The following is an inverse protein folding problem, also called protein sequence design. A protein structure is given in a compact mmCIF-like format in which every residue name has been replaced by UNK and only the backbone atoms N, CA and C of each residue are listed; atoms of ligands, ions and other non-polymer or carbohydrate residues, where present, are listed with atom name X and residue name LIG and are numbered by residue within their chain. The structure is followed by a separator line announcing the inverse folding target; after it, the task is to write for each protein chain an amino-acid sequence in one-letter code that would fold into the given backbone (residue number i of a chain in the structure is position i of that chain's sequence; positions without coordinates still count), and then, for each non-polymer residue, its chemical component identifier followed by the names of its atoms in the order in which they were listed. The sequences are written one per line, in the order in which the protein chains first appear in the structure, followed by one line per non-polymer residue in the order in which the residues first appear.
data_IF_289970578172
#
_entry.id   IF_289970578172
#
_cell.length_a   1.000
_cell.length_b   1.000
_cell.length_c   1.000
_cell.angle_alpha   90.00
_cell.angle_beta   90.00
_cell.angle_gamma   90.00
#
_symmetry.space_group_name_H-M   'P 1'
#
loop_
_entity.id
_entity.type
_entity.pdbx_description
1 polymer ?
#
# COMPACT_ATOMS: atom_id res chain seq x y z
N UNK A 1 1.20 -9.19 -31.72
CA UNK A 1 1.80 -8.82 -30.76
C UNK A 1 1.81 -9.94 -29.80
N UNK A 2 2.91 -10.56 -29.01
CA UNK A 2 2.59 -11.66 -28.30
C UNK A 2 2.35 -11.12 -26.41
N UNK A 3 1.11 -11.75 -25.82
CA UNK A 3 0.58 -12.05 -25.12
C UNK A 3 1.68 -12.45 -23.76
N UNK A 4 3.20 -11.76 -23.75
CA UNK A 4 3.92 -12.77 -22.84
C UNK A 4 4.23 -11.81 -21.78
N UNK A 5 4.29 -10.62 -21.82
CA UNK A 5 4.63 -9.23 -21.09
C UNK A 5 2.99 -9.21 -20.29
N UNK A 6 2.72 -9.89 -19.37
CA UNK A 6 1.39 -9.48 -18.19
C UNK A 6 1.36 -8.90 -17.23
N UNK A 7 0.60 -7.67 -17.48
CA UNK A 7 0.48 -6.66 -16.69
C UNK A 7 0.52 -6.81 -15.29
N UNK A 8 0.60 -7.90 -15.27
CA UNK A 8 0.74 -8.10 -13.08
C UNK A 8 2.24 -7.97 -12.67
N UNK A 9 3.03 -8.59 -13.89
CA UNK A 9 4.48 -9.01 -13.46
C UNK A 9 5.33 -7.87 -13.77
N UNK A 10 4.98 -6.52 -14.25
CA UNK A 10 5.59 -5.20 -14.14
C UNK A 10 5.22 -4.61 -12.91
N UNK A 11 4.15 -4.82 -12.53
CA UNK A 11 3.36 -3.79 -10.88
C UNK A 11 4.62 -4.71 -10.16
N UNK A 12 5.09 -6.13 -9.96
CA UNK A 12 5.99 -6.34 -8.90
C UNK A 12 7.06 -6.61 -8.82
N UNK A 13 7.82 -5.62 -9.67
CA UNK A 13 8.93 -5.30 -10.13
C UNK A 13 9.77 -4.17 -9.42
N UNK A 14 8.64 -3.53 -8.79
CA UNK A 14 9.18 -1.59 -8.79
C UNK A 14 9.05 -1.22 -7.11
N UNK A 15 9.76 -1.88 -6.22
CA UNK A 15 10.49 -1.30 -5.06
C UNK A 15 10.46 0.18 -5.53
N UNK A 16 10.08 0.93 -4.83
CA UNK A 16 10.37 2.62 -5.29
C UNK A 16 10.61 2.93 -3.50
N UNK A 17 11.69 3.07 -3.13
CA UNK A 17 12.68 3.97 -2.20
C UNK A 17 11.37 4.73 -1.88
N UNK A 18 10.54 4.78 -0.39
CA UNK A 18 9.98 5.49 -0.33
C UNK A 18 10.66 5.72 1.52
N UNK A 19 11.58 6.20 1.33
CA UNK A 19 12.21 6.94 2.77
C UNK A 19 11.28 7.05 4.10
N UNK A 20 10.38 8.14 3.62
CA UNK A 20 9.42 8.63 4.36
C UNK A 20 8.54 7.33 5.31
N UNK A 21 7.65 6.75 3.93
CA UNK A 21 7.09 5.60 4.42
C UNK A 21 7.91 4.49 5.43
N UNK A 22 9.54 4.12 5.09
CA UNK A 22 10.13 3.45 6.02
C UNK A 22 10.38 3.95 7.20
N UNK A 23 10.33 5.06 7.43
CA UNK A 23 10.45 6.26 8.97
C UNK A 23 9.46 6.32 9.52
N UNK A 24 7.89 6.52 8.57
CA UNK A 24 6.73 6.33 9.49
C UNK A 24 7.13 4.70 10.16
N UNK A 25 6.69 3.71 9.12
CA UNK A 25 6.76 2.49 9.86
C UNK A 25 7.48 2.33 11.08
N UNK A 26 9.29 2.27 11.07
CA UNK A 26 10.00 2.23 11.61
C UNK A 26 9.21 3.28 13.06
N UNK A 27 8.78 3.83 13.00
CA UNK A 27 8.38 5.05 13.90
C UNK A 27 7.38 4.20 14.87
N UNK A 28 6.35 3.87 13.99
CA UNK A 28 5.77 2.93 14.96
C UNK A 28 5.64 1.96 15.30
N UNK A 29 5.97 0.85 14.90
CA UNK A 29 7.32 -0.05 15.73
C UNK A 29 7.58 -0.10 16.67
N UNK A 30 8.84 1.37 16.87
CA UNK A 30 9.43 1.95 18.13
C UNK A 30 8.10 2.19 19.11
N UNK A 31 7.35 3.35 18.60
CA UNK A 31 6.47 3.59 19.61
C UNK A 31 5.88 1.83 20.74
N UNK A 32 5.71 1.02 19.59
CA UNK A 32 4.69 0.10 20.56
C UNK A 32 5.71 -0.81 21.27
N UNK A 33 6.71 -0.91 20.72
CA UNK A 33 8.28 -1.48 21.29
C UNK A 33 8.54 -0.76 22.99
N UNK A 34 8.79 0.71 22.97
CA UNK A 34 8.63 1.70 23.94
C UNK A 34 7.37 1.63 24.58
N UNK A 35 6.01 1.31 24.46
CA UNK A 35 4.99 1.26 25.18
C UNK A 35 5.25 -0.30 26.08
N UNK A 36 5.56 -1.31 25.25
CA UNK A 36 5.71 -2.57 26.05
C UNK A 36 6.25 -2.74 27.05
N UNK A 37 7.93 -1.85 26.77
CA UNK A 37 9.10 -1.68 27.70
C UNK A 37 8.42 -0.97 29.12
N UNK A 38 7.69 0.08 29.04
CA UNK A 38 6.61 0.97 29.96
C UNK A 38 5.73 0.07 31.06
N UNK A 39 5.53 -1.55 30.02
CA UNK A 39 4.25 -2.26 31.13
C UNK A 39 2.98 -1.67 31.26
N UNK A 40 2.51 -0.65 30.86
CA UNK A 40 1.34 0.15 30.66
C UNK A 40 0.10 -0.56 30.09
N UNK A 41 -0.32 -0.28 30.35
CA UNK A 41 -2.13 -0.99 29.16
C UNK A 41 -1.71 -0.18 28.05
N UNK A 42 -1.33 -0.88 27.23
CA UNK A 42 -1.37 0.07 25.95
C UNK A 42 -2.70 -0.23 24.78
N UNK A 43 -2.78 0.41 23.83
CA UNK A 43 -3.11 0.45 22.75
C UNK A 43 -2.13 -0.02 21.55
N UNK A 44 -2.56 -1.03 21.13
CA UNK A 44 -1.46 -1.47 19.95
C UNK A 44 -1.54 -0.20 19.14
N UNK A 45 0.00 0.23 18.53
CA UNK A 45 -0.17 0.82 17.41
C UNK A 45 0.54 0.06 15.73
N UNK A 46 -0.63 0.26 15.07
CA UNK A 46 -0.43 -0.81 13.41
C UNK A 46 0.13 -0.14 12.51
N UNK A 47 1.03 0.03 11.90
CA UNK A 47 0.69 0.37 10.40
C UNK A 47 0.08 -0.05 9.17
N UNK A 48 -0.87 0.91 8.95
CA UNK A 48 -1.98 0.08 7.93
C UNK A 48 -1.43 1.30 6.64
N UNK A 49 -1.35 0.03 5.49
CA UNK A 49 -0.85 0.32 4.57
C UNK A 49 -1.93 0.70 3.15
N UNK A 50 -2.95 1.16 3.11
CA UNK A 50 -3.91 1.28 2.28
C UNK A 50 -3.19 0.59 0.52
N UNK A 51 -4.21 -0.11 0.27
CA UNK A 51 -3.94 -0.69 -0.95
C UNK A 51 -4.66 0.30 -1.74
N UNK A 52 -3.76 1.26 -2.34
CA UNK A 52 -4.32 2.12 -3.14
C UNK A 52 -3.78 1.75 -4.47
N UNK A 53 -4.54 1.79 -5.74
CA UNK A 53 -4.21 1.28 -6.95
C UNK A 53 -3.02 1.87 -7.46
N UNK A 54 -1.42 0.57 -7.55
CA UNK A 54 -0.94 1.01 -7.74
C UNK A 54 0.39 1.86 -6.68
N UNK A 55 -0.17 2.05 -5.39
CA UNK A 55 0.85 2.54 -4.48
C UNK A 55 2.36 1.54 -4.21
N UNK A 56 2.06 0.32 -5.10
CA UNK A 56 3.39 -0.60 -4.44
C UNK A 56 3.24 -1.29 -2.82
N UNK A 57 2.81 -0.70 -1.89
CA UNK A 57 2.09 -1.06 -1.22
C UNK A 57 2.67 -2.23 0.02
N UNK A 58 2.01 -3.58 -0.88
CA UNK A 58 2.10 -4.60 -0.90
C UNK A 58 3.88 -4.82 -0.79
N UNK A 59 4.65 -4.67 -1.92
CA UNK A 59 5.38 -4.82 -2.60
C UNK A 59 6.74 -4.05 -1.48
N UNK A 60 6.15 -2.94 -1.14
CA UNK A 60 7.14 -2.06 0.01
C UNK A 60 6.96 -2.85 1.37
N UNK A 61 5.91 -3.19 1.71
CA UNK A 61 5.96 -4.12 2.82
C UNK A 61 6.73 -5.42 3.15
N UNK A 62 6.83 -6.11 1.71
CA UNK A 62 7.51 -7.63 1.10
C UNK A 62 9.12 -7.40 1.27
N UNK A 63 9.47 -5.86 1.26
CA UNK A 63 10.82 -5.25 1.02
C UNK A 63 11.25 -4.51 2.16
N UNK A 64 10.37 -4.51 3.14
CA UNK A 64 10.77 -3.61 4.26
C UNK A 64 12.04 -3.52 4.57
N UNK A 65 12.38 -4.57 5.55
CA UNK A 65 13.36 -4.92 6.16
C UNK A 65 14.70 -4.78 5.31
N UNK A 66 14.65 -5.12 4.03
CA UNK A 66 15.82 -4.68 2.89
C UNK A 66 16.21 -2.98 2.85
N UNK A 67 14.32 -2.22 3.18
CA UNK A 67 15.08 -1.02 2.82
C UNK A 67 14.89 -0.43 4.54
N UNK A 68 14.98 -0.84 5.33
CA UNK A 68 15.58 -0.27 7.04
C UNK A 68 17.22 -0.69 6.63
N UNK A 69 17.57 -1.95 5.95
CA UNK A 69 19.10 -2.38 6.07
C UNK A 69 19.86 -1.07 5.24
N UNK A 70 19.07 -0.68 3.81
CA UNK A 70 19.63 0.21 3.03
C UNK A 70 19.94 1.58 3.81
N UNK A 71 19.36 1.78 4.14
CA UNK A 71 18.44 3.18 5.14
C UNK A 71 19.52 3.19 6.10
N UNK A 72 19.52 2.17 7.13
CA UNK A 72 20.64 2.43 8.50
C UNK A 72 19.40 3.16 9.33
N UNK A 73 20.58 4.18 9.88
CA UNK A 73 20.34 4.66 11.08
C UNK A 73 19.27 6.14 10.36
N UNK A 74 19.36 6.02 9.34
CA UNK A 74 18.21 7.24 8.38
C UNK A 74 16.50 6.27 8.54
N UNK A 75 16.77 5.67 8.93
CA UNK A 75 15.06 4.91 9.29
C UNK A 75 14.44 5.29 10.35
N UNK A 76 15.59 5.96 11.32
CA UNK A 76 14.54 6.85 12.70
C UNK A 76 14.92 8.08 12.63
N UNK A 77 14.72 8.72 11.36
CA UNK A 77 14.37 10.04 10.63
C UNK A 77 12.83 10.66 11.38
N UNK A 78 12.77 10.82 11.89
CA UNK A 78 11.28 11.74 12.86
C UNK A 78 11.20 11.02 13.91
N UNK A 79 12.10 9.93 14.48
CA UNK A 79 12.00 9.46 16.01
C UNK A 79 12.71 10.72 16.97
N UNK A 80 13.54 11.96 16.32
CA UNK A 80 14.07 13.02 17.07
C UNK A 80 13.13 13.58 18.13
N UNK A 81 11.61 13.25 17.75
CA UNK A 81 10.81 14.57 18.78
C UNK A 81 10.70 13.36 19.96
N UNK A 82 10.91 12.31 20.02
CA UNK A 82 10.95 10.94 21.41
C UNK A 82 11.73 11.56 22.37
N UNK A 83 11.44 11.14 23.70
CA UNK A 83 12.51 11.85 24.76
C UNK A 83 13.37 10.90 25.01
N UNK A 84 14.06 11.66 25.77
CA UNK A 84 15.51 11.31 26.14
C UNK A 84 15.60 9.60 26.61
N UNK A 85 15.00 9.33 27.42
CA UNK A 85 14.42 7.99 28.02
C UNK A 85 14.38 7.06 26.78
N UNK A 86 13.68 7.39 25.66
CA UNK A 86 13.62 6.68 24.35
C UNK A 86 14.90 6.69 23.42
N UNK A 87 15.37 7.89 23.15
CA UNK A 87 16.61 8.27 22.84
C UNK A 87 17.63 6.74 22.60
N UNK A 88 17.64 6.66 23.89
CA UNK A 88 19.02 4.84 24.58
C UNK A 88 18.75 3.95 23.94
N UNK A 89 17.03 3.96 23.73
CA UNK A 89 16.72 2.40 23.09
C UNK A 89 16.56 2.59 21.76
N UNK A 90 16.80 4.03 20.68
CA UNK A 90 17.15 3.66 19.43
C UNK A 90 17.96 2.72 18.42
N UNK A 91 18.79 2.84 18.95
CA UNK A 91 19.98 2.05 18.38
C UNK A 91 20.13 0.37 18.24
N UNK A 92 19.46 -0.02 19.85
CA UNK A 92 19.32 -1.13 20.12
C UNK A 92 17.67 -1.93 19.19
N UNK A 93 17.13 -1.09 19.22
CA UNK A 93 15.62 -1.27 18.22
C UNK A 93 16.48 -1.73 16.74
N UNK A 94 16.73 -0.79 16.52
CA UNK A 94 17.17 -0.93 15.05
C UNK A 94 17.94 -1.85 14.85
N UNK A 95 18.97 -2.14 15.29
CA UNK A 95 19.91 -3.37 14.99
C UNK A 95 19.40 -4.80 15.17
N UNK A 96 18.12 -5.01 16.48
CA UNK A 96 17.40 -5.66 16.34
C UNK A 96 15.97 -6.07 15.49
N UNK A 97 15.84 -4.95 14.70
CA UNK A 97 14.77 -5.05 13.65
C UNK A 97 15.42 -5.17 12.33
N UNK A 98 16.94 -4.76 12.14
CA UNK A 98 17.94 -5.24 10.65
C UNK A 98 17.66 -6.56 10.75
N UNK A 99 18.02 -7.48 11.95
CA UNK A 99 17.82 -9.20 11.96
C UNK A 99 16.67 -9.42 11.94
N UNK A 100 15.44 -8.77 12.50
CA UNK A 100 14.53 -9.12 12.13
C UNK A 100 13.38 -10.16 11.01
N UNK A 101 12.79 -11.20 11.33
CA UNK A 101 12.02 -11.90 9.79
C UNK A 101 10.55 -11.24 10.08
N UNK A 102 10.34 -11.42 8.45
CA UNK A 102 9.50 -10.82 7.76
C UNK A 102 8.42 -12.56 7.33
N UNK A 103 7.28 -12.34 7.95
CA UNK A 103 6.42 -13.49 7.95
C UNK A 103 4.77 -13.15 6.63
N UNK A 104 4.87 -12.92 5.56
CA UNK A 104 4.05 -12.25 4.46
C UNK A 104 2.57 -13.23 4.74
N UNK A 105 1.77 -12.81 4.29
CA UNK A 105 0.20 -13.87 4.99
C UNK A 105 -0.96 -12.80 3.69
N UNK A 106 -1.13 -13.65 2.71
CA UNK A 106 -1.97 -13.27 2.12
C UNK A 106 -3.59 -13.50 2.28
N UNK A 107 -4.12 -12.35 2.86
CA UNK A 107 -5.70 -13.15 3.40
C UNK A 107 -6.57 -13.63 2.37
N UNK A 108 -6.49 -13.11 1.11
CA UNK A 108 -7.17 -14.08 0.14
C UNK A 108 -7.31 -15.27 0.18
N UNK A 109 -6.26 -16.05 0.59
CA UNK A 109 -6.50 -17.39 1.23
C UNK A 109 -6.85 -17.85 1.94
N UNK A 110 -7.65 -16.97 3.08
CA UNK A 110 -8.46 -17.47 4.00
C UNK A 110 -9.60 -18.44 3.66
N UNK A 111 -9.90 -19.51 4.42
CA UNK A 111 -10.51 -20.24 4.31
C UNK A 111 -11.00 -20.65 5.87
N UNK A 112 -12.49 -20.99 5.79
CA UNK A 112 -12.92 -21.83 7.17
C UNK A 112 -12.36 -23.38 7.41
N UNK A 113 -12.25 -23.54 8.41
CA UNK A 113 -11.39 -24.60 8.97
C UNK A 113 -12.54 -24.95 10.16
N UNK A 114 -12.37 -26.75 9.97
CA UNK A 114 -13.26 -26.94 10.50
C UNK A 114 -12.94 -27.20 12.44
N UNK A 115 -13.78 -27.28 13.32
CA UNK A 115 -15.20 -26.87 13.06
C UNK A 115 -15.35 -26.07 12.45
N UNK A 116 -16.11 -25.77 11.27
CA UNK A 116 -16.56 -24.33 10.57
C UNK A 116 -17.49 -23.34 11.53
N UNK A 117 -18.15 -23.86 13.02
CA UNK A 117 -18.74 -23.03 13.45
C UNK A 117 -18.15 -22.26 14.26
N UNK A 118 -18.07 -20.76 13.75
CA UNK A 118 -17.15 -19.73 14.28
C UNK A 118 -15.72 -19.76 15.05
N UNK A 119 -15.22 -19.96 14.12
CA UNK A 119 -13.32 -18.97 14.82
C UNK A 119 -12.33 -18.97 13.87
N UNK A 120 -13.09 -17.22 13.34
CA UNK A 120 -11.85 -16.63 12.31
C UNK A 120 -10.24 -16.65 12.95
N UNK A 121 -10.22 -16.38 14.67
CA UNK A 121 -8.78 -16.82 15.11
C UNK A 121 -8.29 -17.98 14.48
N UNK A 122 -8.85 -19.45 14.42
CA UNK A 122 -8.42 -20.58 13.90
C UNK A 122 -7.88 -20.33 12.46
N UNK A 123 -8.88 -19.87 10.95
CA UNK A 123 -8.19 -19.70 10.27
C UNK A 123 -7.46 -19.07 10.16
N UNK A 124 -7.39 -17.71 10.62
CA UNK A 124 -6.43 -16.78 10.74
C UNK A 124 -4.72 -17.64 11.34
N UNK A 125 -5.03 -18.25 12.48
CA UNK A 125 -3.82 -18.57 13.21
C UNK A 125 -3.55 -20.15 11.94
N UNK A 126 -4.21 -20.61 11.16
CA UNK A 126 -3.90 -22.01 10.40
C UNK A 126 -3.34 -20.85 8.77
N UNK A 127 -3.47 -20.18 9.10
CA UNK A 127 -3.19 -19.28 7.68
C UNK A 127 -1.55 -18.60 7.82
N UNK A 128 -1.49 -18.37 9.23
CA UNK A 128 -0.05 -17.94 9.57
C UNK A 128 0.90 -18.93 9.49
N UNK A 129 0.41 -20.31 10.02
CA UNK A 129 1.01 -21.43 10.18
C UNK A 129 1.47 -22.36 8.48
N UNK A 130 0.33 -22.12 7.51
CA UNK A 130 0.51 -22.68 6.27
C UNK A 130 1.41 -21.59 5.93
N UNK A 131 1.36 -20.01 5.90
CA UNK A 131 2.18 -19.42 5.44
C UNK A 131 3.79 -18.90 5.71
N UNK A 132 3.81 -19.58 6.98
CA UNK A 132 5.07 -19.85 7.74
C UNK A 132 5.98 -21.16 6.76
N UNK A 133 4.99 -22.04 6.72
CA UNK A 133 5.81 -23.56 6.22
C UNK A 133 6.02 -23.45 4.60
N UNK A 134 5.00 -22.41 3.77
CA UNK A 134 5.20 -22.26 2.63
C UNK A 134 6.66 -21.28 2.26
N UNK A 135 6.94 -20.42 3.06
CA UNK A 135 7.88 -19.58 3.14
C UNK A 135 9.36 -20.39 3.08
N UNK A 136 9.19 -21.06 3.80
CA UNK A 136 10.41 -22.16 4.55
C UNK A 136 10.85 -22.90 3.12
N UNK A 137 9.81 -23.24 2.59
CA UNK A 137 9.87 -24.56 1.48
C UNK A 137 9.39 -26.19 2.51
N UNK A 138 8.41 -26.26 3.63
CA UNK A 138 8.24 -26.87 4.82
C UNK A 138 7.09 -27.76 4.40
N UNK A 139 6.73 -29.07 5.00
CA UNK A 139 5.83 -29.92 4.42
C UNK A 139 4.73 -28.57 4.99
N UNK A 140 3.17 -28.45 4.87
CA UNK A 140 2.25 -27.52 5.36
C UNK A 140 1.86 -28.42 6.49
N UNK A 141 1.39 -28.71 7.32
CA UNK A 141 0.82 -29.44 9.03
C UNK A 141 -0.54 -29.02 8.60
N UNK A 142 -1.31 -30.43 8.70
CA UNK A 142 -2.20 -31.13 8.81
C UNK A 142 -3.23 -30.08 9.65
N UNK A 143 -4.74 -29.23 9.27
CA UNK A 143 -5.20 -28.51 10.14
C UNK A 143 -5.51 -29.14 11.61
N UNK A 144 -5.78 -30.24 11.46
CA UNK A 144 -5.82 -31.37 12.80
C UNK A 144 -4.77 -31.19 13.83
N UNK A 145 -3.62 -30.98 13.19
CA UNK A 145 -2.46 -31.43 14.10
C UNK A 145 -2.09 -29.89 14.91
N UNK A 146 -1.70 -28.95 13.32
CA UNK A 146 -1.68 -27.69 13.77
C UNK A 146 -3.02 -27.31 14.69
N UNK A 147 -4.06 -27.64 14.90
CA UNK A 147 -5.32 -27.27 15.83
C UNK A 147 -4.76 -27.35 17.33
N UNK A 148 -3.97 -28.85 17.48
CA UNK A 148 -3.98 -28.97 18.70
C UNK A 148 -2.39 -29.06 19.07
N UNK A 149 -1.78 -28.41 18.63
CA UNK A 149 0.00 -28.22 19.40
C UNK A 149 -1.16 -26.72 19.59
N UNK A 150 -1.19 -25.81 18.46
CA UNK A 150 -1.64 -24.23 19.08
C UNK A 150 -3.05 -24.14 20.16
N UNK A 151 -3.58 -24.93 20.25
CA UNK A 151 -4.91 -24.56 20.61
C UNK A 151 -5.50 -23.56 21.18
N UNK A 152 -5.42 -22.90 20.20
CA UNK A 152 -5.76 -21.46 20.18
C UNK A 152 -5.37 -20.23 21.36
N UNK A 153 -4.16 -20.83 21.53
CA UNK A 153 -3.54 -19.39 22.59
C UNK A 153 -2.33 -19.08 21.68
N UNK A 154 -1.89 -17.73 21.96
CA UNK A 154 -0.84 -16.80 21.22
C UNK A 154 0.58 -17.53 21.63
N UNK A 155 0.76 -17.68 23.00
CA UNK A 155 1.55 -18.24 23.74
C UNK A 155 1.79 -19.61 22.84
N UNK A 156 1.26 -20.35 22.25
CA UNK A 156 1.71 -21.90 21.55
C UNK A 156 1.96 -21.36 20.32
N UNK A 157 0.87 -20.53 19.13
CA UNK A 157 1.43 -20.19 17.85
C UNK A 157 2.47 -19.23 17.22
N UNK A 158 2.94 -18.49 18.44
CA UNK A 158 4.41 -17.78 17.90
C UNK A 158 5.44 -18.49 17.98
N UNK A 159 5.97 -19.49 19.16
CA UNK A 159 6.88 -20.96 19.62
C UNK A 159 6.85 -21.10 18.12
N UNK A 160 5.72 -21.83 17.66
CA UNK A 160 5.27 -22.73 16.48
C UNK A 160 5.95 -22.46 15.28
N UNK A 161 5.42 -21.08 15.21
CA UNK A 161 5.98 -19.62 13.97
C UNK A 161 7.41 -19.72 13.70
N UNK A 162 8.16 -19.46 14.59
CA UNK A 162 9.77 -19.11 15.16
C UNK A 162 10.46 -20.60 14.59
N UNK A 163 9.81 -21.86 15.25
CA UNK A 163 10.53 -22.83 15.13
C UNK A 163 10.08 -23.14 13.46
N UNK A 164 9.47 -23.26 13.00
CA UNK A 164 8.66 -23.39 11.35
C UNK A 164 10.40 -22.84 10.81
N UNK A 165 9.89 -21.44 11.52
CA UNK A 165 10.84 -20.24 10.12
C UNK A 165 11.96 -19.95 10.65
N UNK A 166 12.59 -20.76 11.64
CA UNK A 166 14.16 -21.37 12.19
C UNK A 166 14.67 -19.96 12.72
N UNK A 167 14.07 -18.91 13.54
CA UNK A 167 14.27 -18.10 14.00
C UNK A 167 14.32 -18.14 15.47
N UNK A 168 15.72 -17.37 15.80
CA UNK A 168 15.63 -17.22 17.63
C UNK A 168 14.71 -16.48 18.26
N UNK A 169 14.57 -17.18 19.52
CA UNK A 169 13.52 -16.48 20.07
C UNK A 169 13.83 -15.37 20.31
N UNK A 170 15.39 -14.61 21.07
CA UNK A 170 15.82 -12.83 20.53
C UNK A 170 15.22 -12.80 19.85
N UNK A 171 14.63 -12.16 18.70
CA UNK A 171 14.81 -11.91 17.12
C UNK A 171 13.11 -11.71 16.94
N UNK A 172 13.19 -10.48 16.12
CA UNK A 172 11.54 -9.59 16.30
C UNK A 172 11.10 -10.63 14.82
N UNK A 173 9.78 -10.62 15.00
CA UNK A 173 9.05 -11.17 14.12
C UNK A 173 7.95 -10.25 13.69
N UNK A 174 8.22 -9.90 11.79
CA UNK A 174 7.36 -9.08 11.52
C UNK A 174 6.07 -10.03 10.95
N UNK A 175 5.13 -9.78 11.21
CA UNK A 175 3.90 -10.25 10.28
C UNK A 175 3.47 -9.22 9.74
N UNK A 176 3.10 -9.46 7.86
CA UNK A 176 2.79 -8.48 7.11
C UNK A 176 1.28 -9.34 6.57
N UNK A 177 0.20 -8.90 7.24
CA UNK A 177 -1.21 -9.32 6.70
C UNK A 177 -1.71 -8.22 5.35
N UNK A 178 -1.96 -9.05 4.33
CA UNK A 178 -2.34 -8.36 2.94
C UNK A 178 -3.76 -8.56 2.61
N UNK A 179 -4.45 -7.86 1.89
CA UNK A 179 -5.71 -7.82 1.26
C UNK A 179 -6.49 -7.83 2.43
N UNK A 180 -6.57 -7.20 3.40
CA UNK A 180 -7.25 -7.14 4.57
C UNK A 180 -8.98 -7.06 4.41
N UNK A 181 -9.37 -6.61 2.73
CA UNK A 181 -10.43 -6.15 2.41
C UNK A 181 -11.05 -7.40 2.15
N UNK A 182 -10.88 -8.62 2.16
CA UNK A 182 -10.98 -9.84 2.00
C UNK A 182 -12.47 -9.87 2.97
N UNK A 183 -12.32 -9.29 3.27
CA UNK A 183 -13.53 -9.08 4.69
C UNK A 183 -14.98 -8.63 4.17
N UNK A 184 -14.74 -7.59 3.49
CA UNK A 184 -15.91 -7.29 2.70
C UNK A 184 -16.35 -8.21 1.64
N UNK A 185 -16.26 -9.03 0.88
CA UNK A 185 -16.62 -9.81 -0.15
C UNK A 185 -16.78 -11.37 0.59
N UNK A 186 -16.30 -11.56 1.58
CA UNK A 186 -16.25 -12.94 2.83
C UNK A 186 -16.59 -12.97 3.78
N UNK A 187 -17.49 -12.31 4.42
CA UNK A 187 -18.24 -11.59 5.55
C UNK A 187 -19.22 -12.74 5.67
N UNK A 188 -19.85 -13.54 4.42
CA UNK A 188 -20.35 -14.17 4.68
C UNK A 188 -19.97 -15.78 4.56
N UNK A 189 -18.89 -16.19 4.60
CA UNK A 189 -17.87 -17.37 4.43
C UNK A 189 -18.09 -17.88 6.12
N UNK A 190 -17.55 -16.66 7.35
CA UNK A 190 -17.35 -17.40 8.44
C UNK A 190 -19.04 -17.22 9.28
N UNK A 191 -19.97 -17.37 8.85
CA UNK A 191 -21.17 -16.73 9.21
C UNK A 191 -21.24 -16.04 10.95
N UNK A 192 -20.84 -15.10 10.21
CA UNK A 192 -20.42 -14.13 11.29
C UNK A 192 -21.53 -13.43 11.39
N UNK A 193 -22.59 -13.51 12.43
CA UNK A 193 -24.01 -12.72 12.27
C UNK A 193 -23.61 -11.32 12.35
N UNK A 194 -24.45 -10.47 10.76
CA UNK A 194 -24.70 -9.41 10.76
C UNK A 194 -25.86 -9.09 12.13
N UNK A 195 -25.27 -7.90 12.63
CA UNK A 195 -26.33 -7.57 13.82
C UNK A 195 -27.24 -6.76 12.89
N UNK A 196 -28.52 -6.74 13.24
CA UNK A 196 -30.01 -6.17 13.11
C UNK A 196 -29.64 -4.66 12.29
N UNK A 197 -28.55 -4.23 12.41
CA UNK A 197 -27.85 -2.86 11.87
C UNK A 197 -26.58 -3.27 10.79
N UNK A 198 -26.67 -4.53 10.41
CA UNK A 198 -25.63 -4.65 8.93
C UNK A 198 -24.45 -4.35 8.83
N UNK A 199 -23.91 -4.71 10.33
CA UNK A 199 -22.23 -3.72 10.11
C UNK A 199 -21.17 -4.88 10.88
N UNK A 200 -20.53 -5.26 10.30
CA UNK A 200 -18.73 -5.56 10.95
C UNK A 200 -18.27 -6.11 11.73
N UNK A 201 -18.63 -8.02 11.89
CA UNK A 201 -18.35 -8.39 13.16
C UNK A 201 -16.51 -8.91 12.75
N UNK A 202 -16.40 -9.55 11.46
CA UNK A 202 -15.32 -10.05 10.74
C UNK A 202 -13.83 -9.06 11.22
N UNK A 203 -14.02 -7.71 10.76
CA UNK A 203 -12.93 -6.84 11.58
C UNK A 203 -12.44 -6.59 12.61
N UNK A 204 -13.68 -6.53 13.17
CA UNK A 204 -13.55 -6.42 14.82
C UNK A 204 -12.59 -7.62 15.60
N UNK A 205 -13.58 -8.89 14.62
CA UNK A 205 -12.59 -10.23 15.51
C UNK A 205 -10.93 -10.30 14.86
N UNK A 206 -10.80 -9.78 13.92
CA UNK A 206 -9.90 -9.75 13.32
C UNK A 206 -8.33 -8.95 13.79
N UNK A 207 -9.14 -7.71 14.10
CA UNK A 207 -8.08 -6.97 14.82
C UNK A 207 -8.34 -7.49 16.41
N UNK A 208 -9.03 -7.74 16.85
CA UNK A 208 -9.16 -8.40 18.41
C UNK A 208 -8.29 -9.26 18.86
N UNK A 209 -8.52 -10.22 17.30
CA UNK A 209 -6.97 -11.16 17.05
C UNK A 209 -5.32 -10.47 17.04
N UNK A 210 -5.11 -9.42 16.23
CA UNK A 210 -4.04 -9.15 16.39
C UNK A 210 -3.49 -8.21 17.88
N UNK A 211 -4.67 -7.67 18.65
CA UNK A 211 -4.62 -7.04 19.61
C UNK A 211 -4.26 -8.14 20.45
N UNK A 212 -4.80 -9.29 20.65
CA UNK A 212 -3.92 -10.32 21.49
C UNK A 212 -2.79 -10.77 20.97
N UNK A 213 -2.18 -11.04 19.71
CA UNK A 213 -0.96 -11.69 19.44
C UNK A 213 -0.11 -10.40 20.18
N UNK A 214 -0.50 -8.91 19.98
CA UNK A 214 0.83 -7.43 20.04
C UNK A 214 1.48 -7.30 21.59
N UNK A 215 0.56 -8.85 22.45
CA UNK A 215 1.35 -8.50 23.76
C UNK A 215 2.28 -9.52 23.59
N UNK A 216 2.92 -10.23 22.34
CA UNK A 216 3.91 -10.97 22.47
C UNK A 216 5.00 -9.84 22.48
N UNK A 217 6.06 -9.56 23.15
CA UNK A 217 7.44 -8.51 22.99
C UNK A 217 8.04 -8.45 21.93
N UNK A 218 8.42 -9.69 21.16
CA UNK A 218 9.00 -9.79 19.93
C UNK A 218 8.16 -9.76 19.06
N UNK A 219 7.19 -9.79 18.78
CA UNK A 219 6.10 -9.66 17.46
C UNK A 219 5.51 -8.40 17.04
N UNK A 220 5.85 -8.23 15.60
CA UNK A 220 5.27 -6.58 15.15
C UNK A 220 3.74 -6.97 13.94
N UNK A 221 3.70 -6.05 14.05
CA UNK A 221 2.21 -6.45 12.71
C UNK A 221 2.43 -4.90 11.50
N UNK A 222 2.28 -5.05 10.57
CA UNK A 222 1.83 -4.26 9.25
C UNK A 222 0.79 -5.16 8.35
N UNK A 223 0.03 -3.94 8.48
CA UNK A 223 -1.32 -4.47 7.70
C UNK A 223 -1.90 -3.55 6.74
N UNK A 224 -2.25 -4.29 5.40
CA UNK A 224 -2.06 -3.93 3.81
C UNK A 224 -3.44 -4.54 3.28
N UNK A 225 -4.13 -3.32 2.48
CA UNK A 225 -5.40 -4.14 2.43
C UNK A 225 -6.14 -2.87 1.53
N UNK A 226 -7.50 -3.37 1.21
CA UNK A 226 -8.38 -2.21 0.84
C UNK A 226 -9.05 -1.33 1.57
N UNK A 227 -9.30 0.00 0.66
CA UNK A 227 -9.44 1.43 1.53
C UNK A 227 -11.03 1.34 1.62
N UNK A 228 -11.83 0.58 1.30
CA UNK A 228 -13.50 1.33 1.15
C UNK A 228 -13.86 1.41 2.22
N UNK A 229 -13.86 2.25 3.19
CA UNK A 229 -14.09 2.49 4.45
C UNK A 229 -13.47 2.56 5.59
N UNK A 230 -12.05 3.27 5.24
CA UNK A 230 -10.98 3.62 6.31
C UNK A 230 -11.85 3.89 7.83
N UNK A 231 -12.68 4.40 7.18
CA UNK A 231 -13.50 5.32 8.52
C UNK A 231 -14.06 3.75 9.27
N UNK A 232 -14.23 2.82 8.50
CA UNK A 232 -15.02 2.13 9.25
C UNK A 232 -14.02 1.08 9.96
N UNK A 233 -12.91 0.86 9.23
CA UNK A 233 -11.75 0.32 9.90
C UNK A 233 -11.10 0.71 10.84
N UNK A 234 -10.94 2.35 11.26
CA UNK A 234 -10.37 2.88 12.15
C UNK A 234 -11.62 3.30 13.29
N UNK A 235 -12.41 2.92 13.16
CA UNK A 235 -13.45 2.86 14.24
C UNK A 235 -14.13 1.15 14.78
N UNK A 236 -13.49 0.43 13.60
CA UNK A 236 -13.70 -0.80 14.44
C UNK A 236 -12.40 -1.35 14.98
N UNK A 237 -11.23 -1.17 14.90
CA UNK A 237 -10.09 -1.17 15.06
C UNK A 237 -9.92 -0.60 16.61
N UNK A 238 -10.25 0.69 16.44
CA UNK A 238 -10.31 1.61 18.10
C UNK A 238 -11.47 0.80 19.22
N UNK A 239 -12.31 0.00 18.36
CA UNK A 239 -13.61 -0.87 19.52
C UNK A 239 -12.45 -1.85 19.99
N UNK A 240 -11.63 -2.55 19.07
CA UNK A 240 -11.27 -3.80 19.38
C UNK A 240 -9.41 -2.81 20.18
N UNK A 241 -9.61 -2.07 20.17
CA UNK A 241 -8.51 -1.44 21.33
C UNK A 241 -7.32 -1.66 20.17
N UNK A 242 -7.20 -1.10 19.00
CA UNK A 242 -5.95 -0.70 18.50
C UNK A 242 -6.28 0.45 17.44
N UNK A 243 -4.96 0.89 17.62
CA UNK A 243 -5.04 2.30 16.52
C UNK A 243 -4.55 1.90 15.19
N UNK A 244 -4.44 2.12 14.61
CA UNK A 244 -3.96 2.27 13.25
C UNK A 244 -3.50 3.44 13.08
N UNK A 245 -1.91 3.15 12.00
CA UNK A 245 -1.62 4.47 12.15
C UNK A 245 -1.36 4.33 10.12
N UNK A 246 -2.01 5.16 9.48
CA UNK A 246 -1.93 5.10 7.96
C UNK A 246 -0.60 5.39 7.59
N UNK A 247 -0.08 4.41 6.73
CA UNK A 247 1.38 5.10 6.18
C UNK A 247 0.84 5.48 5.25
N UNK A 248 1.88 6.85 5.13
CA UNK A 248 1.63 8.12 3.82
C UNK A 248 1.21 7.76 2.71
N UNK A 249 0.99 8.15 1.88
CA UNK A 249 0.60 7.77 0.43
C UNK A 249 1.54 9.30 -0.35
N UNK A 250 2.65 9.51 0.15
CA UNK A 250 3.33 10.40 -0.52
C UNK A 250 3.72 10.35 -2.37
N UNK A 251 3.36 10.78 -2.69
CA UNK A 251 3.78 10.69 -4.26
C UNK A 251 5.31 10.74 -4.06
N UNK A 252 5.97 9.84 -5.22
CA UNK A 252 7.50 9.93 -5.79
C UNK A 252 7.99 11.77 -6.02
N UNK A 253 8.97 11.81 -5.25
CA UNK A 253 9.37 12.80 -5.45
C UNK A 253 10.63 12.96 -6.45
N UNK A 254 10.96 14.00 -7.55
CA UNK A 254 11.66 14.12 -8.02
C UNK A 254 12.99 13.15 -7.89
N UNK A 255 13.77 13.21 -6.92
CA UNK A 255 14.99 12.65 -6.76
C UNK A 255 14.73 11.23 -6.82
N UNK A 256 13.23 10.88 -6.20
CA UNK A 256 13.03 9.55 -5.95
C UNK A 256 13.62 8.53 -7.16
N UNK A 257 12.50 9.27 -8.24
CA UNK A 257 12.34 8.82 -9.45
C UNK A 257 13.52 8.98 -10.10
N UNK A 258 14.57 9.49 -9.90
CA UNK A 258 15.55 9.74 -10.82
C UNK A 258 16.78 8.74 -10.21
N UNK A 259 16.73 8.10 -8.67
CA UNK A 259 16.73 7.34 -8.04
C UNK A 259 16.58 5.84 -8.83
N UNK A 260 15.19 5.67 -9.01
CA UNK A 260 14.45 4.95 -9.58
C UNK A 260 15.56 4.06 -11.27
N UNK A 261 15.38 5.41 -11.78
CA UNK A 261 15.54 5.14 -13.25
C UNK A 261 17.43 5.10 -13.39
N UNK A 262 17.64 5.23 -12.27
CA UNK A 262 19.09 4.89 -11.95
C UNK A 262 19.77 3.78 -11.62
N UNK A 263 18.60 3.15 -10.38
CA UNK A 263 19.36 1.76 -9.85
C UNK A 263 18.13 0.86 -10.28
N UNK A 264 16.97 1.03 -10.92
CA UNK A 264 16.33 0.00 -11.37
C UNK A 264 16.87 -0.88 -12.82
N UNK A 265 17.73 -1.99 -11.98
CA UNK A 265 18.23 -2.96 -13.24
C UNK A 265 17.07 -3.97 -13.08
N UNK A 266 16.76 -3.40 -14.49
CA UNK A 266 15.41 -4.30 -15.01
C UNK A 266 13.89 -4.17 -14.75
N UNK A 267 12.93 -3.50 -15.95
CA UNK A 267 12.07 -4.15 -15.84
C UNK A 267 11.68 -5.55 -16.80
N UNK A 268 12.48 -6.41 -16.68
CA UNK A 268 12.57 -7.44 -17.84
C UNK A 268 13.32 -8.61 -17.41
N UNK A 269 14.56 -8.48 -17.18
CA UNK A 269 15.74 -9.71 -16.36
C UNK A 269 17.48 -9.17 -15.49
N UNK A 270 17.55 -9.69 -14.15
CA UNK A 270 18.21 -9.83 -14.03
C UNK A 270 19.79 -9.84 -14.83
N UNK A 271 20.54 -8.25 -14.55
CA UNK A 271 21.58 -7.73 -15.69
C UNK A 271 21.09 -6.52 -16.42
N UNK A 272 19.89 -6.34 -16.63
CA UNK A 272 19.55 -5.82 -17.73
C UNK A 272 19.97 -3.90 -17.26
N UNK A 273 20.38 -3.46 -18.38
CA UNK A 273 20.90 -2.04 -18.63
C UNK A 273 19.82 -1.28 -17.60
N UNK A 274 19.80 -0.37 -16.88
CA UNK A 274 19.85 1.07 -16.16
C UNK A 274 18.53 1.49 -17.16
N UNK A 275 17.35 1.71 -16.72
CA UNK A 275 16.35 2.50 -17.75
C UNK A 275 16.85 3.99 -18.47
N UNK A 276 17.89 4.62 -17.16
CA UNK A 276 18.59 5.81 -17.45
C UNK A 276 19.25 5.67 -19.03
N UNK A 277 20.09 4.34 -18.78
CA UNK A 277 21.16 3.97 -19.65
C UNK A 277 20.12 3.27 -21.16
N UNK A 278 19.14 3.05 -21.14
CA UNK A 278 18.46 3.22 -22.44
C UNK A 278 17.51 3.89 -23.01
N UNK A 279 16.70 5.14 -22.36
CA UNK A 279 16.13 5.97 -22.22
C UNK A 279 17.31 7.80 -22.68
N UNK A 280 17.85 7.86 -21.58
CA UNK A 280 18.60 9.45 -21.33
C UNK A 280 20.07 9.06 -22.14
N UNK A 281 20.31 10.26 -22.95
CA UNK A 281 21.89 10.65 -23.31
C UNK A 281 21.88 11.79 -22.88
N UNK A 282 23.01 12.48 -23.50
CA UNK A 282 24.02 13.58 -23.27
C UNK A 282 22.82 14.66 -23.51
N UNK A 283 22.19 14.73 -24.56
CA UNK A 283 21.23 15.52 -24.61
C UNK A 283 19.76 15.82 -23.93
N UNK A 284 19.64 14.84 -23.52
CA UNK A 284 18.48 14.75 -22.50
C UNK A 284 19.01 13.89 -21.58
N UNK A 285 18.51 14.33 -19.80
CA UNK A 285 19.36 13.40 -18.77
C UNK A 285 18.37 13.27 -18.17
N UNK A 286 18.99 12.37 -17.01
CA UNK A 286 17.83 11.23 -16.12
C UNK A 286 16.84 12.64 -15.42
N UNK A 287 17.53 13.55 -14.80
CA UNK A 287 16.64 14.49 -14.42
C UNK A 287 15.59 15.46 -15.08
N UNK A 288 15.49 14.82 -15.96
CA UNK A 288 14.48 15.98 -17.39
C UNK A 288 13.71 14.80 -17.63
N UNK A 289 14.33 13.77 -17.76
CA UNK A 289 13.12 12.27 -17.50
C UNK A 289 12.56 12.25 -16.52
N UNK A 290 12.62 12.79 -15.08
CA UNK A 290 12.30 12.58 -14.09
C UNK A 290 11.25 13.21 -13.97
N UNK A 291 11.83 14.43 -14.18
CA UNK A 291 10.58 15.59 -14.42
C UNK A 291 9.78 15.42 -15.09
N UNK A 292 9.41 15.10 -16.49
CA UNK A 292 8.82 14.88 -17.09
C UNK A 292 7.55 13.92 -16.66
N UNK A 293 7.99 12.74 -16.20
CA UNK A 293 7.60 11.43 -15.86
C UNK A 293 6.98 12.12 -14.43
N UNK A 294 7.09 13.15 -13.73
CA UNK A 294 6.33 13.27 -12.34
C UNK A 294 5.59 14.24 -12.67
N UNK A 295 5.65 15.24 -13.87
CA UNK A 295 4.41 16.29 -14.33
C UNK A 295 3.39 15.51 -15.13
N UNK A 296 3.84 14.16 -15.62
CA UNK A 296 2.98 13.30 -16.30
C UNK A 296 2.11 13.01 -14.96
N UNK A 297 2.55 12.03 -14.36
CA UNK A 297 2.38 10.55 -13.64
C UNK A 297 2.05 11.55 -12.27
N UNK A 298 2.25 12.32 -11.73
CA UNK A 298 1.80 13.23 -10.55
C UNK A 298 3.11 12.39 -9.17
N UNK A 299 3.64 11.86 -9.89
CA UNK A 299 4.53 10.70 -9.01
C UNK A 299 3.90 9.02 -8.25
N UNK A 300 3.35 8.54 -8.57
CA UNK A 300 2.13 7.78 -8.61
C UNK A 300 2.62 6.93 -8.75
N UNK A 301 3.22 5.52 -8.50
CA UNK A 301 4.20 4.80 -8.71
C UNK A 301 3.32 4.09 -10.08
N UNK A 302 2.47 3.46 -9.96
CA UNK A 302 1.88 2.83 -10.76
C UNK A 302 1.44 2.85 -11.58
N UNK A 303 1.70 4.23 -12.36
CA UNK A 303 1.19 5.24 -13.51
C UNK A 303 2.81 5.77 -14.36
N UNK A 304 3.32 6.14 -13.04
CA UNK A 304 5.31 5.74 -13.61
C UNK A 304 5.77 4.39 -14.28
N UNK A 305 5.20 3.26 -13.64
CA UNK A 305 6.00 2.17 -14.12
C UNK A 305 5.20 1.68 -15.46
N UNK A 306 4.46 2.28 -15.54
CA UNK A 306 3.47 2.11 -16.66
C UNK A 306 3.90 3.18 -18.21
N UNK A 307 4.30 4.24 -17.72
CA UNK A 307 4.87 5.35 -18.24
C UNK A 307 6.37 4.78 -18.71
N UNK A 308 7.18 4.38 -18.17
CA UNK A 308 8.44 4.14 -18.26
C UNK A 308 8.60 2.61 -18.87
N UNK A 309 7.53 1.59 -18.76
CA UNK A 309 7.41 0.73 -19.44
C UNK A 309 6.97 0.54 -20.85
N UNK A 310 6.00 1.93 -21.47
CA UNK A 310 5.60 2.41 -22.75
C UNK A 310 6.77 2.62 -22.92
N UNK A 311 7.51 3.44 -22.81
CA UNK A 311 9.16 4.36 -23.31
C UNK A 311 9.70 3.39 -23.72
N UNK A 312 10.17 2.22 -23.00
CA UNK A 312 10.84 1.29 -22.93
C UNK A 312 10.56 0.17 -24.48
N UNK A 313 9.16 -0.27 -24.27
CA UNK A 313 8.54 -0.73 -25.46
C UNK A 313 8.69 -0.46 -26.60
N UNK A 314 8.25 1.31 -26.71
CA UNK A 314 8.45 2.05 -27.71
C UNK A 314 9.83 1.61 -28.60
N UNK A 315 10.81 2.16 -27.47
CA UNK A 315 12.14 2.58 -27.94
C UNK A 315 12.85 1.27 -28.46
N UNK A 316 12.33 -0.16 -27.91
CA UNK A 316 12.36 -1.28 -28.14
C UNK A 316 12.41 -1.73 -29.77
N UNK A 317 10.98 -1.01 -30.04
CA UNK A 317 10.34 -1.45 -31.64
C UNK A 317 10.52 -0.20 -31.98
N UNK A 318 11.54 0.80 -31.63
CA UNK A 318 12.16 1.81 -32.86
C UNK A 318 13.67 1.86 -32.63
N UNK A 319 14.42 1.41 -33.01
CA UNK A 319 15.91 1.05 -32.88
C UNK A 319 16.86 2.45 -32.85
N UNK A 320 16.17 3.23 -33.89
CA UNK A 320 17.02 4.53 -34.06
C UNK A 320 16.21 5.83 -33.47
N UNK A 321 15.15 5.58 -32.36
CA UNK A 321 14.42 6.45 -31.72
C UNK A 321 15.43 7.14 -30.69
N UNK A 322 15.51 8.05 -30.89
CA UNK A 322 16.43 9.27 -29.49
C UNK A 322 14.99 9.62 -28.54
N UNK A 323 14.80 9.86 -27.78
CA UNK A 323 13.99 10.47 -26.65
C UNK A 323 14.41 11.56 -26.35
N UNK A 324 13.91 12.72 -26.44
CA UNK A 324 14.09 14.33 -26.47
C UNK A 324 12.59 14.26 -25.82
N UNK A 325 12.66 15.70 -25.48
CA UNK A 325 11.70 16.69 -24.86
C UNK A 325 9.82 16.64 -25.45
N UNK A 326 10.24 16.57 -26.91
CA UNK A 326 9.45 16.85 -27.88
C UNK A 326 8.86 15.59 -27.91
N UNK A 327 9.32 14.73 -28.30
CA UNK A 327 9.38 13.58 -28.95
C UNK A 327 8.58 13.07 -27.22
N UNK A 328 9.43 13.31 -26.29
CA UNK A 328 8.35 12.63 -25.21
C UNK A 328 6.84 12.89 -24.87
N UNK A 329 6.29 14.47 -25.23
CA UNK A 329 5.49 14.49 -24.97
C UNK A 329 4.54 14.17 -26.24
N UNK A 330 5.18 14.01 -27.25
CA UNK A 330 4.52 13.37 -28.60
C UNK A 330 3.83 11.85 -28.28
N UNK A 331 4.82 11.47 -27.89
CA UNK A 331 4.44 9.57 -27.19
C UNK A 331 3.23 10.00 -26.28
N UNK A 332 3.55 9.95 -25.38
CA UNK A 332 2.85 10.35 -23.92
C UNK A 332 1.77 11.44 -24.07
N UNK A 333 1.31 12.14 -24.68
CA UNK A 333 0.20 12.60 -24.93
C UNK A 333 -0.56 11.82 -26.03
N UNK A 334 -0.89 10.62 -26.49
CA UNK A 334 -1.21 9.86 -27.06
C UNK A 334 -2.53 9.00 -26.16
N UNK A 335 -3.36 9.00 -26.88
CA UNK A 335 -4.60 8.75 -26.03
C UNK A 335 -4.30 7.06 -25.98
N UNK A 336 -3.50 6.32 -27.16
CA UNK A 336 -3.34 4.90 -26.54
C UNK A 336 -2.27 4.71 -25.74
N UNK A 337 -1.35 5.47 -25.28
CA UNK A 337 -0.28 5.85 -24.22
C UNK A 337 -1.37 5.82 -23.02
N UNK A 338 -1.95 6.90 -22.86
CA UNK A 338 -2.92 7.08 -21.93
C UNK A 338 -3.86 6.01 -21.15
N UNK A 339 -4.56 5.34 -22.48
CA UNK A 339 -5.63 4.05 -22.05
C UNK A 339 -4.30 2.99 -21.63
N UNK A 340 -3.35 2.76 -22.27
CA UNK A 340 -1.89 2.02 -21.76
C UNK A 340 -1.27 1.97 -20.09
N UNK A 341 -1.86 3.17 -19.69
CA UNK A 341 -1.29 3.52 -18.85
C UNK A 341 -2.47 3.33 -17.65
N UNK A 342 -3.67 4.14 -17.97
CA UNK A 342 -4.75 4.06 -16.98
C UNK A 342 -5.67 2.62 -17.33
N UNK A 343 -5.78 1.91 -18.17
CA UNK A 343 -6.49 0.71 -18.55
C UNK A 343 -6.31 -0.42 -16.96
N UNK A 344 -5.45 -0.90 -16.11
CA UNK A 344 -5.55 -1.38 -15.08
C UNK A 344 -5.79 -0.87 -13.97
N UNK A 345 -6.32 0.27 -14.06
CA UNK A 345 -7.14 1.25 -13.24
C UNK A 345 -8.67 1.13 -13.13
N UNK A 346 -8.81 0.61 -14.24
CA UNK A 346 -9.97 1.17 -15.06
C UNK A 346 -11.18 0.36 -13.72
N UNK A 347 -10.91 -0.86 -13.93
CA UNK A 347 -12.00 -1.97 -12.91
C UNK A 347 -12.19 -1.73 -11.93
N UNK A 348 -11.52 -0.70 -11.12
CA UNK A 348 -11.56 -0.15 -9.72
C UNK A 348 -12.33 1.27 -9.94
N UNK A 349 -12.03 1.73 -10.53
CA UNK A 349 -12.60 3.21 -11.07
C UNK A 349 -14.11 2.72 -11.07
N UNK A 350 -13.86 1.95 -12.18
CA UNK A 350 -15.76 1.67 -12.39
C UNK A 350 -16.34 1.17 -10.89
N UNK A 351 -15.68 0.36 -10.12
CA UNK A 351 -16.37 0.22 -8.88
C UNK A 351 -16.75 1.24 -7.65
N UNK A 352 -16.32 1.85 -8.39
CA UNK A 352 -16.01 3.08 -7.28
C UNK A 352 -17.41 3.67 -6.65
N UNK A 353 -18.17 3.64 -5.54
CA UNK A 353 -19.87 4.50 -5.57
C UNK A 353 -20.13 5.86 -6.21
N UNK A 354 -21.36 5.75 -6.81
CA UNK A 354 -21.56 6.51 -7.52
C UNK A 354 -21.41 8.15 -6.60
N UNK A 355 -21.64 8.47 -5.37
CA UNK A 355 -20.65 9.53 -4.49
C UNK A 355 -19.68 10.06 -5.27
N UNK A 356 -18.97 8.79 -4.42
CA UNK A 356 -16.72 8.69 -5.18
C UNK A 356 -16.56 9.27 -6.63
N UNK A 357 -17.61 8.74 -7.27
CA UNK A 357 -17.92 9.03 -8.95
C UNK A 357 -17.99 10.75 -9.29
N UNK A 358 -18.88 11.06 -8.64
CA UNK A 358 -19.16 12.37 -8.81
C UNK A 358 -18.12 13.75 -8.30
N UNK A 359 -17.42 12.94 -6.87
CA UNK A 359 -16.66 13.81 -6.39
C UNK A 359 -15.22 13.57 -7.55
N UNK A 360 -14.99 12.81 -8.08
CA UNK A 360 -14.03 12.77 -8.97
C UNK A 360 -14.21 13.23 -10.10
N UNK A 361 -15.01 13.51 -10.67
CA UNK A 361 -15.27 14.48 -11.28
C UNK A 361 -15.15 15.93 -11.18
N UNK A 362 -15.81 16.43 -9.85
CA UNK A 362 -15.70 17.64 -9.28
C UNK A 362 -13.84 17.95 -9.68
N UNK A 363 -13.01 17.23 -8.52
CA UNK A 363 -11.58 17.17 -8.35
C UNK A 363 -11.12 17.53 -9.74
N UNK A 364 -11.67 16.26 -10.63
CA UNK A 364 -10.78 16.53 -12.39
C UNK A 364 -11.30 17.60 -12.77
N UNK A 365 -12.63 18.32 -12.70
CA UNK A 365 -12.48 19.56 -13.23
C UNK A 365 -11.98 20.94 -12.43
N UNK A 366 -12.15 21.09 -10.96
CA UNK A 366 -10.85 21.58 -10.54
C UNK A 366 -9.45 21.95 -10.80
N UNK A 367 -9.18 20.40 -11.47
CA UNK A 367 -7.54 20.34 -11.90
C UNK A 367 -7.31 21.12 -13.14
N UNK A 368 -8.59 20.70 -14.49
CA UNK A 368 -8.49 21.19 -15.62
C UNK A 368 -8.83 22.60 -15.74
N UNK A 369 -9.40 23.23 -14.65
CA UNK A 369 -9.57 24.43 -14.46
C UNK A 369 -8.37 25.14 -13.69
N UNK A 370 -6.92 24.35 -13.09
CA UNK A 370 -6.53 25.04 -12.92
C UNK A 370 -7.02 25.69 -10.85
N UNK A 371 -7.87 25.05 -10.43
CA UNK A 371 -8.35 25.97 -9.63
C UNK A 371 -8.12 25.71 -8.33
N UNK A 372 -7.18 25.82 -7.49
CA UNK A 372 -6.98 25.34 -6.27
C UNK A 372 -7.49 24.76 -5.37
N UNK A 373 -7.43 23.90 -4.97
CA UNK A 373 -8.14 23.12 -3.91
C UNK A 373 -7.06 22.61 -2.46
N UNK A 374 -7.53 23.70 -1.83
CA UNK A 374 -6.53 23.74 -0.54
C UNK A 374 -7.54 22.61 0.88
N UNK A 375 -6.65 21.71 1.34
CA UNK A 375 -7.03 21.72 3.19
C UNK A 375 -6.61 21.94 4.31
N UNK A 376 -7.50 22.79 5.01
CA UNK A 376 -7.24 22.79 5.93
C UNK A 376 -7.07 21.80 6.84
N UNK A 377 -5.98 21.26 7.68
CA UNK A 377 -5.95 20.11 8.53
C UNK A 377 -5.96 20.40 10.11
N UNK A 378 -6.65 21.87 10.74
CA UNK A 378 -6.99 22.41 11.92
C UNK A 378 -7.89 21.91 12.66
N UNK A 379 -9.07 20.85 11.33
CA UNK A 379 -10.29 20.18 11.81
C UNK A 379 -9.67 18.55 12.29
N UNK A 380 -8.34 18.54 12.28
CA UNK A 380 -8.16 17.04 12.69
C UNK A 380 -8.53 16.01 14.17
N UNK A 381 -9.90 17.40 14.72
CA UNK A 381 -10.00 16.20 16.23
C UNK A 381 -11.39 16.07 16.09
N UNK A 382 -12.32 16.50 15.62
CA UNK A 382 -13.78 16.35 16.06
C UNK A 382 -14.81 16.11 14.48
N UNK A 383 -14.41 15.61 13.56
CA UNK A 383 -15.97 14.96 12.96
C UNK A 383 -15.43 13.96 11.64
N UNK A 384 -16.55 13.29 11.25
CA UNK A 384 -16.80 12.32 10.72
C UNK A 384 -16.32 12.36 8.75
N UNK A 385 -15.67 13.97 8.97
CA UNK A 385 -15.75 14.51 7.64
C UNK A 385 -14.79 13.98 7.11
N UNK A 386 -13.54 13.58 8.08
CA UNK A 386 -12.12 14.20 7.52
C UNK A 386 -11.41 12.47 6.65
N UNK A 387 -12.28 11.70 7.27
CA UNK A 387 -11.80 10.54 6.72
C UNK A 387 -12.90 9.92 5.46
N UNK A 388 -13.98 10.70 4.94
CA UNK A 388 -14.68 10.80 3.54
C UNK A 388 -13.41 11.10 2.54
N UNK A 389 -12.73 11.95 2.96
CA UNK A 389 -11.28 12.66 2.25
C UNK A 389 -10.33 11.78 2.28
N UNK A 390 -9.94 11.09 3.07
CA UNK A 390 -8.63 9.91 3.30
C UNK A 390 -9.45 8.85 2.33
N UNK A 391 -10.74 8.78 2.43
CA UNK A 391 -10.99 7.10 1.68
C UNK A 391 -11.35 8.06 -0.04
N UNK A 392 -11.33 8.79 -0.10
CA UNK A 392 -11.44 9.42 -1.45
C UNK A 392 -9.95 9.77 -2.07
N UNK A 393 -9.09 10.33 -1.60
CA UNK A 393 -7.66 10.40 -2.07
C UNK A 393 -7.07 9.23 -1.80
N UNK A 394 -7.73 7.89 -1.03
CA UNK A 394 -7.10 6.24 -0.96
C UNK A 394 -8.00 5.99 -1.89
N UNK A 395 -8.93 5.78 -2.35
CA UNK A 395 -9.96 5.21 -3.39
C UNK A 395 -9.57 5.73 -4.77
N UNK A 396 -9.19 6.76 -5.11
CA UNK A 396 -9.25 7.67 -6.17
C UNK A 396 -7.94 7.79 -7.33
N UNK A 397 -6.64 7.11 -6.07
CA UNK A 397 -5.07 7.75 -6.19
C UNK A 397 -4.96 8.61 -6.46
N UNK A 398 -5.42 9.76 -5.92
CA UNK A 398 -5.25 11.28 -5.81
C UNK A 398 -4.04 11.32 -4.64
N UNK A 399 -3.12 12.03 -4.99
CA UNK A 399 -1.90 11.83 -3.93
C UNK A 399 -1.82 13.24 -3.17
N UNK A 400 -1.21 13.17 -1.90
CA UNK A 400 -1.46 14.43 -1.34
C UNK A 400 -0.01 14.73 -1.50
N UNK A 401 0.20 15.81 -1.88
CA UNK A 401 2.00 16.51 -1.69
C UNK A 401 1.74 17.54 -0.14
N UNK A 402 2.57 17.22 0.39
CA UNK A 402 3.05 18.35 1.62
C UNK A 402 3.57 19.21 0.91
N UNK A 403 2.95 20.88 0.94
CA UNK A 403 3.63 22.09 0.44
C UNK A 403 3.65 22.25 2.30
N UNK A 404 5.72 23.08 2.29
CA UNK A 404 5.75 23.66 3.72
C UNK A 404 5.86 25.11 3.09
N UNK A 405 5.10 26.34 3.45
CA UNK A 405 5.24 27.28 3.03
C UNK A 405 6.23 28.44 3.82
N UNK A 406 6.87 29.08 3.44
CA UNK A 406 7.89 29.94 4.20
C UNK A 406 7.60 30.38 5.55
N UNK A 407 6.71 30.17 5.82
CA UNK A 407 6.11 30.45 7.00
C UNK A 407 6.39 29.18 8.05
N UNK A 408 6.68 27.87 8.01
CA UNK A 408 6.52 26.56 8.01
C UNK A 408 4.93 26.14 8.22
N UNK A 409 4.31 26.70 7.96
CA UNK A 409 2.99 26.13 8.10
C UNK A 409 2.90 25.18 6.71
N UNK A 410 1.78 24.02 6.88
CA UNK A 410 2.48 22.69 6.28
C UNK A 410 0.62 22.73 5.83
N UNK A 411 0.49 22.59 4.72
CA UNK A 411 -0.43 22.46 4.01
C UNK A 411 -0.36 21.45 2.93
N UNK A 412 -2.03 20.64 2.72
CA UNK A 412 -1.63 19.53 1.62
C UNK A 412 -2.32 19.53 0.51
N UNK A 413 -1.44 19.77 -0.81
CA UNK A 413 -2.64 19.78 -2.23
C UNK A 413 -2.47 18.30 -2.89
N UNK A 414 -3.89 18.16 -3.21
CA UNK A 414 -4.15 17.23 -4.56
C UNK A 414 -4.25 17.25 -5.24
N UNK A 415 -3.21 16.24 -5.71
CA UNK A 415 -2.46 16.36 -7.17
C UNK A 415 -3.27 14.63 -7.60
N UNK A 416 -3.79 15.55 -8.96
CA UNK A 416 -4.14 14.73 -9.90
C UNK A 416 -3.64 14.15 -10.95
N UNK A 417 -3.09 12.75 -11.41
CA UNK A 417 -2.06 13.14 -12.35
C UNK A 417 -2.71 13.59 -13.27
N UNK A 418 -1.98 13.87 -14.75
CA UNK A 418 -2.53 14.25 -16.09
C UNK A 418 -2.53 13.19 -16.96
N UNK A 419 -2.17 12.08 -16.83
CA UNK A 419 -2.67 10.72 -17.68
C UNK A 419 -4.39 10.82 -17.20
N UNK A 420 -3.93 10.66 -15.70
CA UNK A 420 -5.68 10.54 -15.09
C UNK A 420 -6.79 11.34 -15.65
N UNK A 421 -6.11 12.64 -15.49
CA UNK A 421 -6.92 13.97 -16.18
C UNK A 421 -7.75 13.93 -17.69
N UNK A 422 -6.47 13.80 -18.46
CA UNK A 422 -6.59 13.52 -19.98
C UNK A 422 -7.34 12.32 -20.26
N UNK A 423 -7.17 10.91 -19.78
CA UNK A 423 -8.36 9.72 -19.81
C UNK A 423 -10.16 10.19 -19.41
N UNK A 424 -9.77 11.28 -18.40
CA UNK A 424 -11.03 11.95 -18.11
C UNK A 424 -11.81 12.48 -18.98
N UNK A 425 -11.31 13.52 -19.57
CA UNK A 425 -11.47 14.59 -20.16
C UNK A 425 -12.25 14.13 -21.68
N UNK A 426 -10.98 12.76 -22.49
CA UNK A 426 -11.49 12.87 -23.33
C UNK A 426 -12.62 11.66 -23.44
N UNK A 427 -12.46 10.99 -22.60
CA UNK A 427 -14.01 10.29 -22.34
C UNK A 427 -15.43 11.02 -22.05
N UNK A 428 -15.50 12.07 -21.19
CA UNK A 428 -15.96 13.05 -21.58
C UNK A 428 -16.42 13.60 -22.70
N UNK A 429 -15.59 13.66 -23.71
CA UNK A 429 -15.56 14.71 -25.19
C UNK A 429 -16.39 13.52 -25.80
N UNK A 430 -16.04 12.19 -25.74
CA UNK A 430 -16.28 11.04 -26.55
C UNK A 430 -17.59 10.55 -25.81
N UNK A 431 -18.29 10.72 -25.32
CA UNK A 431 -19.47 10.16 -24.37
C UNK A 431 -19.12 8.77 -23.95
N UNK A 432 -18.15 8.26 -24.37
CA UNK A 432 -17.78 6.65 -23.47
C UNK A 432 -17.56 6.53 -22.43
N UNK A 433 -17.38 7.29 -21.09
CA UNK A 433 -17.37 7.67 -19.88
C UNK A 433 -18.52 8.02 -19.08
N UNK A 434 -19.49 8.35 -20.13
CA UNK A 434 -21.22 8.30 -19.85
C UNK A 434 -21.60 6.98 -20.25
N UNK A 435 -21.29 5.92 -21.00
CA UNK A 435 -21.53 4.62 -20.56
C UNK A 435 -20.42 3.58 -19.65
N UNK A 436 -19.25 4.50 -19.34
CA UNK A 436 -18.45 3.15 -18.12
C UNK A 436 -18.67 4.61 -17.34
N UNK A 437 -19.44 4.98 -16.74
CA UNK A 437 -19.54 4.98 -15.24
C UNK A 437 -21.31 4.71 -14.87
N UNK A 438 -22.15 5.19 -15.83
CA UNK A 438 -23.60 5.06 -16.13
C UNK A 438 -24.16 3.48 -15.83
N UNK A 439 -23.49 2.09 -16.11
CA UNK A 439 -23.81 0.98 -16.42
C UNK A 439 -23.51 0.26 -14.62
N UNK A 440 -24.19 0.12 -14.28
CA UNK A 440 -25.11 -0.83 -13.14
C UNK A 440 -26.14 -0.04 -12.48
N UNK A 441 -27.06 0.39 -13.00
CA UNK A 441 -28.60 0.70 -12.03
C UNK A 441 -29.17 0.04 -13.35
N UNK A 442 -29.26 -0.79 -13.98
CA UNK A 442 -30.53 -1.80 -14.66
C UNK A 442 -29.63 -3.42 -15.25
N UNK A 443 -29.51 -4.82 -14.33
CA UNK A 443 -30.08 -5.55 -14.39
C UNK A 443 -30.51 -6.28 -13.40
N UNK A 444 -31.88 -6.63 -13.44
CA UNK A 444 -32.74 -7.23 -12.45
C UNK A 444 -34.39 -7.69 -13.23
N UNK A 445 -34.44 -8.37 -13.60
CA UNK A 445 -35.95 -8.83 -14.45
C UNK A 445 -35.60 -8.88 -16.13
N UNK A 446 -35.30 -10.01 -16.87
CA UNK A 446 -35.63 -10.87 -17.15
C UNK A 446 -35.68 -12.05 -16.23
#
# INVERSE_FOLDING_TARGET
MSSELEAESVYDMVVVDREQDVGVVTLQLFRLYTLRKLGRHFKPVIPFGPHLFGSGKTKFVQNYLELVNNMGESALIGLDYVGESEKANRRGFLEKLKRASLLFVDLKELEPTEPKERNLKWAVYYLLIKAACSQVGAEILRKKEAFEIVDMEPSNLVPLLRDILRIPSDQYLLVAFDEVGVFDTKGTFFELEKNDKGVVRPYNDFFGIISQLCKEPDLFFIVVGKSEGLNIYNYVASVSRVQLVFIPLSPLEKHSIVEHLEKSSSFLFPGSPKVSEILCHEDFSTSELAELLLELTGGVPGLLVRAISYLLLYKLSNNNFLLSKETFLIIMNSFLVTNYCVAPFLPRLISLSEQRKRLLRMLTLLSLYRIRFDFDETVQVSSNSDVFLFDLVTDMCLYRRLVIEPDHNERYEVLIPKLLIEYIDQGLKDDRLEWLLFTNSQVSIC
#
